data_IF_445645899500
#
_entry.id   IF_445645899500
#
_cell.length_a   1.000
_cell.length_b   1.000
_cell.length_c   1.000
_cell.angle_alpha   90.00
_cell.angle_beta   90.00
_cell.angle_gamma   90.00
#
_symmetry.space_group_name_H-M   'P 1'
#
loop_
_entity.id
_entity.type
_entity.pdbx_description
1 polymer ?
#
# COMPACT_ATOMS: atom_id res chain seq x y z
N UNK A 1 2.25 16.47 -8.74
CA UNK A 1 1.61 17.06 -7.28
C UNK A 1 1.18 15.91 -6.20
N UNK A 2 1.31 14.76 -6.16
CA UNK A 2 1.44 13.79 -5.11
C UNK A 2 2.72 13.31 -4.58
N UNK A 3 3.48 13.07 -5.08
CA UNK A 3 5.18 13.48 -4.37
C UNK A 3 5.38 14.54 -3.32
N UNK A 4 5.15 16.03 -4.04
CA UNK A 4 5.01 17.40 -3.26
C UNK A 4 3.99 17.02 -1.92
N UNK A 5 2.73 16.49 -1.81
CA UNK A 5 2.51 16.90 -1.03
C UNK A 5 2.74 15.52 -0.03
N UNK A 6 3.00 14.37 -0.53
CA UNK A 6 4.04 13.67 0.73
C UNK A 6 5.32 13.98 0.98
N UNK A 7 5.97 14.78 0.58
CA UNK A 7 6.89 15.70 1.19
C UNK A 7 6.79 16.33 2.46
N UNK A 8 5.38 16.78 2.05
CA UNK A 8 4.89 18.33 3.06
C UNK A 8 4.38 17.40 4.30
N UNK A 9 3.67 16.16 3.84
CA UNK A 9 3.24 15.68 4.61
C UNK A 9 4.47 14.95 6.05
N UNK A 10 5.43 14.36 5.67
CA UNK A 10 6.72 13.98 5.58
C UNK A 10 7.43 14.85 6.87
N UNK A 11 7.25 16.10 6.74
CA UNK A 11 8.21 17.22 6.97
C UNK A 11 6.89 17.39 8.21
N UNK A 12 5.74 17.43 8.29
CA UNK A 12 4.50 17.93 9.33
C UNK A 12 5.01 16.73 10.29
N UNK A 13 5.22 15.12 9.99
CA UNK A 13 5.06 14.24 10.55
C UNK A 13 6.68 14.67 11.53
N UNK A 14 7.68 14.58 11.22
CA UNK A 14 8.97 14.90 11.55
C UNK A 14 8.73 16.55 12.61
N UNK A 15 7.70 17.43 12.73
CA UNK A 15 7.59 18.19 13.59
C UNK A 15 6.47 17.38 14.29
N UNK A 16 5.10 17.14 14.25
CA UNK A 16 4.23 16.36 14.86
C UNK A 16 4.74 15.24 16.14
N UNK A 17 5.51 14.20 15.27
CA UNK A 17 5.85 13.18 16.14
C UNK A 17 6.85 13.55 17.91
N UNK A 18 6.31 12.96 18.67
CA UNK A 18 7.63 12.99 19.85
C UNK A 18 9.16 12.81 19.61
N UNK A 19 10.50 13.41 19.85
CA UNK A 19 11.39 13.01 19.32
C UNK A 19 11.73 12.05 20.68
N UNK A 20 12.26 11.31 19.75
CA UNK A 20 13.40 9.68 20.43
C UNK A 20 14.50 9.20 19.68
N UNK A 21 14.95 8.10 20.01
CA UNK A 21 16.66 8.02 18.99
C UNK A 21 16.34 7.70 18.22
N UNK A 22 14.82 7.32 17.14
CA UNK A 22 14.59 7.07 16.25
C UNK A 22 13.68 7.79 15.10
N UNK A 23 13.35 8.77 15.58
CA UNK A 23 12.13 9.81 15.72
C UNK A 23 12.34 10.57 14.20
N UNK A 24 13.49 10.72 13.36
CA UNK A 24 13.73 11.03 12.27
C UNK A 24 13.45 10.07 10.97
N UNK A 25 13.62 8.83 11.00
CA UNK A 25 13.84 7.24 10.42
C UNK A 25 12.01 7.54 9.64
N UNK A 26 11.29 7.47 10.06
CA UNK A 26 9.81 7.51 9.20
C UNK A 26 9.72 8.47 8.45
N UNK A 27 9.68 9.59 9.02
CA UNK A 27 9.52 11.02 8.13
C UNK A 27 10.29 11.10 6.79
N UNK A 28 12.06 10.54 7.36
CA UNK A 28 13.22 10.67 6.25
C UNK A 28 12.07 9.56 5.27
N UNK A 29 11.53 8.22 5.43
CA UNK A 29 11.23 7.32 4.44
C UNK A 29 10.24 8.00 3.73
N UNK A 30 9.18 8.43 4.66
CA UNK A 30 7.66 9.11 3.91
C UNK A 30 8.36 10.06 3.24
N UNK A 31 9.49 11.11 3.17
CA UNK A 31 9.98 12.19 2.24
C UNK A 31 10.75 11.40 1.37
N UNK A 32 11.53 10.25 1.44
CA UNK A 32 11.86 9.37 0.42
C UNK A 32 10.90 9.15 -0.78
N UNK A 33 9.62 8.41 -0.02
CA UNK A 33 8.58 7.98 -0.99
C UNK A 33 8.18 9.33 -1.88
N UNK A 34 8.11 10.40 -1.56
CA UNK A 34 7.79 11.43 -2.26
C UNK A 34 8.48 11.73 -3.23
N UNK A 35 9.72 11.54 -3.05
CA UNK A 35 10.84 12.11 -4.16
C UNK A 35 11.18 11.12 -5.17
N UNK A 36 10.46 9.85 -5.57
CA UNK A 36 10.46 8.82 -5.48
C UNK A 36 9.01 8.48 -6.65
N UNK A 37 8.30 9.55 -6.08
CA UNK A 37 6.98 9.42 -6.76
C UNK A 37 7.18 10.42 -7.69
N UNK A 38 8.16 11.85 -7.39
CA UNK A 38 8.39 13.20 -8.80
C UNK A 38 9.41 12.27 -9.55
N UNK A 39 10.25 11.82 -9.30
CA UNK A 39 10.86 10.88 -10.26
C UNK A 39 10.04 9.89 -11.28
N UNK A 40 9.15 8.87 -10.74
CA UNK A 40 8.18 8.40 -11.79
C UNK A 40 7.62 9.57 -12.45
N UNK A 41 7.32 10.50 -12.43
CA UNK A 41 6.48 11.44 -12.74
C UNK A 41 7.34 11.74 -13.84
N UNK A 42 8.60 11.89 -13.57
CA UNK A 42 10.09 12.84 -14.76
C UNK A 42 9.94 11.69 -15.83
N UNK A 43 10.41 10.68 -15.14
CA UNK A 43 10.81 9.27 -16.45
C UNK A 43 9.50 8.86 -16.66
N UNK A 44 7.89 9.00 -16.83
CA UNK A 44 7.06 7.75 -17.65
C UNK A 44 7.94 6.99 -18.43
N UNK A 45 6.80 6.03 -18.43
CA UNK A 45 6.74 5.10 -19.50
C UNK A 45 6.62 5.48 -20.45
N UNK A 46 7.01 5.20 -21.89
CA UNK A 46 6.44 5.25 -23.11
C UNK A 46 5.70 4.04 -23.84
N UNK A 47 5.09 4.03 -24.26
CA UNK A 47 4.49 3.19 -25.63
C UNK A 47 4.17 3.34 -27.04
N UNK A 48 4.70 2.74 -27.69
CA UNK A 48 5.09 3.11 -29.23
C UNK A 48 3.72 2.74 -29.81
N UNK A 49 4.56 2.53 -30.98
CA UNK A 49 3.00 2.78 -32.49
C UNK A 49 2.36 1.45 -32.69
N UNK A 50 2.82 0.84 -31.52
CA UNK A 50 2.42 -0.56 -31.79
C UNK A 50 1.87 -0.93 -30.30
N UNK A 51 1.53 -0.15 -29.59
CA UNK A 51 1.22 -0.74 -28.15
C UNK A 51 2.02 -0.84 -26.90
N UNK A 52 3.14 -1.51 -27.31
CA UNK A 52 4.09 -2.07 -26.41
C UNK A 52 4.67 -1.00 -25.61
N UNK A 53 4.63 -0.98 -24.11
CA UNK A 53 4.79 -0.52 -23.20
C UNK A 53 6.36 -0.35 -22.82
N UNK A 54 6.79 0.74 -22.55
CA UNK A 54 8.59 0.08 -22.34
C UNK A 54 9.14 1.58 -21.49
N UNK A 55 10.26 1.49 -20.96
CA UNK A 55 10.70 1.97 -20.10
C UNK A 55 12.39 2.59 -21.04
N UNK A 56 12.21 3.77 -21.11
CA UNK A 56 13.41 3.65 -22.41
C UNK A 56 14.83 4.09 -22.01
N UNK A 57 14.55 4.55 -20.59
CA UNK A 57 15.80 4.25 -19.21
C UNK A 57 16.02 3.51 -18.64
N UNK A 58 15.03 2.81 -18.49
CA UNK A 58 15.25 1.96 -16.97
C UNK A 58 15.16 2.57 -15.87
N UNK A 59 14.49 3.52 -16.18
CA UNK A 59 14.73 4.58 -14.28
C UNK A 59 13.10 4.25 -14.07
N UNK A 60 12.08 4.12 -14.84
CA UNK A 60 10.89 4.11 -14.06
C UNK A 60 10.76 3.07 -13.52
N UNK A 61 11.44 1.74 -14.35
CA UNK A 61 11.08 0.37 -13.74
C UNK A 61 12.11 0.48 -12.29
N UNK A 62 12.87 0.78 -12.46
CA UNK A 62 13.65 0.65 -10.85
C UNK A 62 13.39 1.69 -9.97
N UNK A 63 13.14 2.74 -10.45
CA UNK A 63 12.08 3.61 -9.24
C UNK A 63 10.80 3.01 -8.67
N UNK A 64 10.24 2.17 -9.87
CA UNK A 64 9.25 1.49 -9.07
C UNK A 64 9.17 -0.11 -8.13
N UNK A 65 10.09 -0.23 -8.50
CA UNK A 65 10.54 -1.18 -7.56
C UNK A 65 11.03 -0.92 -6.05
N UNK A 66 11.93 -0.05 -6.29
CA UNK A 66 12.30 0.83 -5.20
C UNK A 66 10.81 1.07 -4.15
N UNK A 67 10.50 2.50 -4.46
CA UNK A 67 9.01 2.78 -4.36
C UNK A 67 7.91 2.10 -3.45
N UNK A 68 7.88 1.11 -4.54
CA UNK A 68 6.77 -0.58 -4.14
C UNK A 68 7.41 -1.25 -2.71
N UNK A 69 8.44 -1.24 -2.52
CA UNK A 69 8.95 -2.23 -1.68
C UNK A 69 9.11 -1.26 0.05
N UNK A 70 9.62 -0.24 -0.51
CA UNK A 70 9.69 0.84 0.88
C UNK A 70 8.36 1.20 1.37
N UNK A 71 7.09 1.38 0.53
CA UNK A 71 5.81 1.43 1.30
C UNK A 71 5.37 0.57 2.02
N UNK A 72 5.73 -0.25 2.75
CA UNK A 72 5.32 -1.37 3.21
C UNK A 72 6.50 -1.15 4.66
N UNK A 73 7.93 -0.84 3.84
CA UNK A 73 8.58 -0.63 5.56
C UNK A 73 8.32 0.48 5.94
N UNK A 74 7.92 1.62 4.92
CA UNK A 74 7.84 3.39 5.49
C UNK A 74 6.52 3.28 6.98
N UNK A 75 5.80 2.28 6.71
CA UNK A 75 4.73 2.24 7.83
C UNK A 75 4.74 1.55 8.97
N UNK A 76 5.63 0.20 8.46
CA UNK A 76 6.41 -0.73 9.36
C UNK A 76 7.21 0.35 10.37
N UNK A 77 8.20 1.13 10.14
CA UNK A 77 8.57 1.32 11.18
C UNK A 77 8.16 2.86 11.52
N UNK A 78 7.25 3.41 11.02
CA UNK A 78 6.17 4.56 11.53
C UNK A 78 5.26 3.88 12.58
N UNK A 79 4.81 2.41 12.42
CA UNK A 79 4.35 1.80 13.37
C UNK A 79 4.62 1.96 14.55
N UNK A 80 6.14 1.66 14.76
CA UNK A 80 6.82 1.51 15.90
C UNK A 80 7.37 2.53 16.59
N UNK A 81 7.34 3.92 16.13
CA UNK A 81 7.36 5.01 16.43
C UNK A 81 6.29 5.65 16.82
N UNK A 82 4.76 5.48 16.51
CA UNK A 82 3.74 5.48 17.21
C UNK A 82 2.72 4.61 18.28
N UNK A 83 3.95 3.69 18.43
CA UNK A 83 3.51 2.80 19.54
C UNK A 83 3.80 3.42 20.80
N UNK A 84 5.41 4.38 20.44
CA UNK A 84 5.36 5.24 21.82
C UNK A 84 5.28 6.15 22.12
N UNK A 85 4.35 6.90 21.33
CA UNK A 85 3.80 8.37 21.52
C UNK A 85 2.12 8.36 22.05
N UNK A 86 1.72 8.22 22.72
CA UNK A 86 0.28 8.60 23.02
C UNK A 86 -0.73 9.16 22.41
N UNK A 87 -0.27 9.91 21.39
CA UNK A 87 -1.06 10.76 20.52
C UNK A 87 -1.38 9.61 19.61
N UNK A 88 -0.59 8.90 19.06
CA UNK A 88 -0.66 7.97 17.93
C UNK A 88 -0.79 6.84 18.35
N UNK A 89 -0.84 6.48 19.46
CA UNK A 89 -0.35 4.86 19.85
C UNK A 89 -2.03 3.85 19.42
N UNK A 90 -3.12 4.52 19.51
CA UNK A 90 -4.24 3.84 18.47
C UNK A 90 -4.16 3.88 16.87
N UNK A 91 -3.23 4.37 16.10
CA UNK A 91 -2.97 3.62 15.16
C UNK A 91 -2.00 3.01 14.72
N UNK A 92 -0.73 2.78 15.60
CA UNK A 92 -0.06 1.83 15.52
C UNK A 92 -0.38 0.55 15.58
N UNK A 93 -1.38 -0.20 15.29
CA UNK A 93 -1.53 -1.63 14.98
C UNK A 93 -2.05 -1.44 13.57
N UNK A 94 -3.13 -0.92 13.09
CA UNK A 94 -3.10 -0.40 12.19
C UNK A 94 -2.17 -0.30 11.05
N UNK A 95 -1.33 0.93 11.22
CA UNK A 95 -0.32 1.61 10.56
C UNK A 95 0.81 0.49 9.94
N UNK A 96 0.78 -0.86 11.40
CA UNK A 96 1.55 -1.88 11.06
C UNK A 96 1.19 -2.91 10.17
N UNK A 97 -0.42 -3.31 10.37
CA UNK A 97 -0.94 -4.36 9.77
C UNK A 97 -1.02 -3.75 8.25
N UNK A 98 -1.52 -2.66 7.99
CA UNK A 98 -1.50 -2.06 6.53
C UNK A 98 0.29 -2.02 5.89
N UNK A 99 1.19 -1.62 6.54
CA UNK A 99 2.22 -1.48 6.02
C UNK A 99 2.36 -3.49 6.03
N UNK A 100 2.44 -4.58 6.59
CA UNK A 100 3.10 -6.19 6.03
C UNK A 100 1.94 -6.21 4.98
N UNK A 101 0.46 -5.93 5.18
CA UNK A 101 0.04 -6.32 4.16
C UNK A 101 0.49 -5.77 2.68
N UNK A 102 0.43 -4.31 2.93
CA UNK A 102 1.76 -4.24 1.80
C UNK A 102 2.46 -4.67 1.31
N UNK A 103 3.26 -4.96 2.03
CA UNK A 103 4.80 -5.57 1.34
C UNK A 103 4.51 -7.26 1.11
N UNK A 104 3.68 -7.75 1.85
CA UNK A 104 3.12 -9.10 1.34
C UNK A 104 2.35 -9.22 -0.35
N UNK A 105 1.39 -7.79 -0.44
CA UNK A 105 0.84 -7.82 -1.85
C UNK A 105 1.78 -7.03 -2.55
N UNK A 106 3.07 -6.54 -2.57
CA UNK A 106 4.39 -6.07 -3.46
C UNK A 106 4.76 -7.24 -3.37
N UNK A 107 5.20 -8.74 -2.78
CA UNK A 107 5.90 -9.80 -2.70
C UNK A 107 5.30 -10.54 -3.69
N UNK A 108 3.69 -10.66 -3.26
CA UNK A 108 2.91 -11.37 -4.58
C UNK A 108 2.87 -10.92 -5.87
N UNK A 109 2.91 -9.46 -6.41
CA UNK A 109 2.52 -8.63 -7.32
C UNK A 109 4.09 -9.50 -8.15
N UNK A 110 5.01 -9.26 -7.26
CA UNK A 110 6.53 -9.56 -8.12
C UNK A 110 6.71 -11.39 -8.24
N UNK A 111 6.00 -11.98 -7.88
CA UNK A 111 6.37 -13.17 -8.27
C UNK A 111 4.84 -13.80 -8.99
N UNK A 112 4.08 -13.35 -8.89
CA UNK A 112 2.51 -14.06 -9.91
C UNK A 112 2.43 -13.20 -10.90
N UNK A 113 2.50 -11.85 -11.12
CA UNK A 113 2.06 -10.90 -12.02
C UNK A 113 3.76 -9.91 -12.82
N UNK A 114 4.68 -10.17 -12.64
CA UNK A 114 5.62 -9.38 -13.27
C UNK A 114 6.19 -9.72 -14.82
N UNK A 115 5.94 -11.19 -15.15
CA UNK A 115 6.31 -11.72 -16.75
C UNK A 115 5.06 -12.01 -17.23
N UNK A 116 4.96 -11.87 -18.45
CA UNK A 116 3.82 -12.52 -19.50
C UNK A 116 3.66 -13.79 -19.17
N UNK A 117 4.54 -14.84 -18.93
CA UNK A 117 4.04 -16.14 -18.28
C UNK A 117 3.20 -16.73 -16.88
N UNK A 118 3.16 -15.17 -16.12
CA UNK A 118 2.98 -15.46 -14.89
C UNK A 118 1.40 -15.64 -14.64
N UNK A 119 0.41 -16.13 -14.04
CA UNK A 119 -0.61 -16.46 -14.21
C UNK A 119 -1.29 -15.09 -14.02
N UNK A 120 -0.80 -14.16 -13.31
CA UNK A 120 -1.71 -12.94 -12.59
C UNK A 120 -1.13 -12.03 -13.48
N UNK A 121 -0.68 -11.90 -14.50
CA UNK A 121 -0.04 -10.31 -15.38
C UNK A 121 -0.82 -9.95 -15.79
N UNK A 122 -1.91 -10.33 -16.17
CA UNK A 122 -2.92 -9.62 -16.87
C UNK A 122 -3.84 -8.79 -16.01
N UNK A 123 -3.46 -8.73 -14.63
CA UNK A 123 -4.00 -8.27 -13.50
C UNK A 123 -3.03 -7.13 -12.92
N UNK A 124 -1.83 -7.34 -13.13
CA UNK A 124 -0.58 -6.42 -12.80
C UNK A 124 -0.69 -5.31 -12.37
N UNK A 125 -1.73 -4.48 -13.51
CA UNK A 125 -1.86 -3.02 -13.41
C UNK A 125 -2.88 -2.98 -12.33
N UNK A 126 -3.86 -3.52 -12.17
CA UNK A 126 -4.73 -3.74 -11.14
C UNK A 126 -4.34 -3.97 -9.25
N UNK A 127 -3.30 -4.66 -9.47
CA UNK A 127 -2.46 -4.71 -8.27
C UNK A 127 -1.86 -3.98 -7.55
N UNK A 128 -0.94 -3.28 -9.01
CA UNK A 128 -0.35 -1.58 -8.34
C UNK A 128 -1.41 -0.47 -8.22
N UNK A 129 -2.28 -0.74 -8.39
CA UNK A 129 -3.55 0.57 -8.29
C UNK A 129 -3.98 0.25 -6.96
N UNK A 130 -4.16 -1.05 -6.87
CA UNK A 130 -4.69 -1.54 -5.12
C UNK A 130 -3.88 -0.57 -4.33
N UNK A 131 -2.66 -1.69 -4.50
CA UNK A 131 -1.30 -1.32 -3.54
C UNK A 131 -1.32 0.25 -3.43
N UNK A 132 -1.46 1.18 -4.35
CA UNK A 132 -1.04 2.22 -4.23
C UNK A 132 -2.23 3.56 -3.64
N UNK A 133 -3.43 2.57 -3.78
CA UNK A 133 -5.05 3.49 -3.04
C UNK A 133 -4.95 3.09 -1.77
N UNK A 134 -4.31 1.42 -1.18
CA UNK A 134 -3.92 1.25 0.46
C UNK A 134 -2.86 1.95 0.84
N UNK A 135 -2.31 2.19 0.02
CA UNK A 135 -0.77 3.06 0.75
C UNK A 135 -1.44 4.39 1.03
N UNK A 136 -1.87 5.15 0.05
CA UNK A 136 -2.77 6.60 0.39
C UNK A 136 -3.59 6.69 0.85
N UNK A 137 -4.34 5.65 0.88
CA UNK A 137 -5.58 6.03 2.18
C UNK A 137 -5.34 5.67 3.66
N UNK A 138 -4.15 4.98 3.73
CA UNK A 138 -3.29 4.78 5.17
C UNK A 138 -2.85 6.78 5.36
N UNK A 139 -2.09 6.45 4.63
CA UNK A 139 -1.46 8.64 4.45
C UNK A 139 -2.22 9.24 4.87
N UNK A 140 -3.22 9.04 4.11
CA UNK A 140 -4.78 10.39 4.35
C UNK A 140 -4.92 10.19 5.61
N UNK A 141 -5.08 9.17 6.35
CA UNK A 141 -5.68 9.07 7.50
C UNK A 141 -4.61 9.47 8.92
N UNK A 142 -3.49 8.90 8.41
CA UNK A 142 -2.21 9.49 9.33
C UNK A 142 -1.98 11.35 8.93
N UNK A 143 -2.34 11.63 8.01
CA UNK A 143 -2.40 13.61 8.23
C UNK A 143 -3.43 14.28 8.84
N UNK A 144 -4.61 13.04 8.64
CA UNK A 144 -5.69 13.84 9.62
C UNK A 144 -5.72 13.57 10.53
N UNK A 145 -4.90 12.87 11.24
CA UNK A 145 -4.66 12.57 12.42
C UNK A 145 -3.61 13.67 13.21
N UNK A 146 -2.72 13.83 12.07
CA UNK A 146 -1.66 14.62 12.56
C UNK A 146 -2.20 16.22 12.48
N UNK A 147 -3.13 16.68 11.69
CA UNK A 147 -4.05 18.02 11.34
C UNK A 147 -4.69 18.27 12.47
N UNK A 148 -5.47 16.70 13.27
CA UNK A 148 -6.28 17.19 14.28
C UNK A 148 -5.64 16.95 15.44
N UNK A 149 -4.62 17.01 15.55
CA UNK A 149 -3.71 17.19 16.68
C UNK A 149 -2.55 18.28 16.82
N UNK A 150 -2.46 19.29 15.73
CA UNK A 150 -1.47 20.65 15.42
C UNK A 150 -3.23 21.34 16.01
N UNK A 151 -4.12 21.30 15.45
CA UNK A 151 -5.36 22.15 15.73
C UNK A 151 -5.48 22.39 17.22
N UNK A 152 -5.73 20.89 18.28
CA UNK A 152 -5.66 20.74 19.71
C UNK A 152 -4.09 21.61 20.40
N UNK A 153 -3.50 21.51 19.80
CA UNK A 153 -2.26 22.42 20.11
C UNK A 153 -2.38 23.72 20.07
N UNK A 154 -3.23 24.42 19.16
CA UNK A 154 -3.49 25.70 19.16
C UNK A 154 -4.88 26.29 19.85
N UNK A 155 -5.30 25.52 20.53
CA UNK A 155 -6.77 25.57 20.98
C UNK A 155 -6.50 25.97 22.55
N UNK A 156 -5.05 25.42 23.20
CA UNK A 156 -4.86 25.88 24.73
C UNK A 156 -4.13 27.27 24.77
N UNK A 157 -5.05 27.64 25.64
CA UNK A 157 -4.69 29.69 25.91
C UNK A 157 -3.28 29.56 26.45
N UNK A 158 -2.14 29.92 26.22
CA UNK A 158 -0.81 30.25 26.68
C UNK A 158 -1.07 30.95 27.94
N UNK A 159 -2.20 31.81 28.20
CA UNK A 159 -2.28 32.42 29.20
C UNK A 159 -2.75 31.73 30.40
N UNK A 160 -3.25 30.34 30.60
CA UNK A 160 -4.33 29.93 31.46
C UNK A 160 -3.17 30.04 32.67
N UNK A 161 -3.81 30.42 34.00
CA UNK A 161 -3.07 30.93 34.59
C UNK A 161 -2.90 28.90 35.48
N UNK A 162 -1.26 29.03 36.29
CA UNK A 162 -0.64 27.55 36.98
C UNK A 162 -1.56 27.50 37.97
N UNK A 163 -2.64 27.01 38.09
CA UNK A 163 -3.19 26.67 39.23
C UNK A 163 -3.87 25.34 39.21
N UNK A 164 -2.73 24.75 40.17
CA UNK A 164 -2.72 23.88 41.44
C UNK A 164 -2.68 21.64 40.42
N UNK A 165 -2.27 21.21 41.34
CA UNK A 165 -1.27 19.88 41.18
C UNK A 165 -3.37 18.93 41.30
N UNK A 166 -3.94 18.30 40.64
CA UNK A 166 -4.88 17.51 40.59
C UNK A 166 -4.58 16.56 40.49
N UNK A 167 -4.59 15.58 41.78
CA UNK A 167 -4.29 14.08 41.88
C UNK A 167 -5.40 13.75 41.15
N UNK A 168 -4.68 13.36 40.26
CA UNK A 168 -5.75 12.23 39.44
C UNK A 168 -5.71 10.76 39.12
N UNK A 169 -5.86 10.04 40.52
CA UNK A 169 -6.13 8.98 40.54
C UNK A 169 -5.86 7.82 39.15
N UNK A 170 -4.41 7.55 39.65
CA UNK A 170 -4.20 6.37 38.44
C UNK A 170 -5.04 5.26 38.68
N UNK A 171 -6.48 4.77 37.81
CA UNK A 171 -7.06 3.84 37.94
C UNK A 171 -6.12 2.92 36.36
N UNK A 172 -5.59 1.59 37.18
CA UNK A 172 -4.62 0.77 36.39
C UNK A 172 -6.09 -0.41 35.90
N UNK A 173 -6.40 -0.04 34.98
CA UNK A 173 -7.24 -0.92 34.03
C UNK A 173 -6.84 -1.11 33.03
N UNK A 174 -5.38 -2.07 33.05
CA UNK A 174 -5.19 -2.92 31.69
C UNK A 174 -6.33 -3.28 31.12
N UNK A 175 -6.99 -2.98 30.11
CA UNK A 175 -8.12 -2.94 29.22
C UNK A 175 -7.18 -3.92 28.47
N UNK A 176 -7.02 -5.23 28.60
CA UNK A 176 -6.62 -6.13 27.40
C UNK A 176 -6.83 -5.84 26.28
N UNK A 177 -6.33 -4.34 24.93
CA UNK A 177 -6.63 -3.93 24.16
C UNK A 177 -7.32 -5.12 23.24
N UNK A 178 -8.41 -5.33 23.60
CA UNK A 178 -9.06 -6.33 22.27
C UNK A 178 -9.01 -5.63 21.06
N UNK A 179 -8.47 -6.08 19.83
CA UNK A 179 -8.14 -5.74 18.92
C UNK A 179 -9.47 -5.09 18.26
N UNK A 180 -9.09 -4.04 17.99
CA UNK A 180 -10.69 -3.27 17.39
C UNK A 180 -11.52 -3.77 16.35
N UNK A 181 -12.46 -3.86 16.54
CA UNK A 181 -13.56 -4.53 15.79
C UNK A 181 -12.87 -4.11 14.41
N UNK A 182 -12.61 -3.15 13.61
CA UNK A 182 -12.92 -2.07 12.34
C UNK A 182 -11.54 -2.79 12.00
N UNK A 183 -10.43 -3.27 12.67
CA UNK A 183 -9.09 -3.90 12.40
C UNK A 183 -9.30 -5.48 11.90
N UNK A 184 -10.22 -5.77 12.53
CA UNK A 184 -10.32 -7.86 12.09
C UNK A 184 -11.55 -7.35 10.75
N UNK A 185 -12.66 -6.22 10.75
CA UNK A 185 -13.10 -6.31 9.53
C UNK A 185 -12.31 -5.90 8.34
N UNK A 186 -10.95 -4.90 8.65
CA UNK A 186 -10.13 -4.32 7.49
C UNK A 186 -9.12 -6.03 7.11
N UNK A 187 -8.54 -6.44 8.16
CA UNK A 187 -8.08 -7.82 7.64
C UNK A 187 -8.86 -8.53 7.19
N UNK A 188 -10.15 -8.91 7.35
CA UNK A 188 -11.23 -10.21 6.53
C UNK A 188 -11.40 -9.48 5.16
N UNK A 189 -11.36 -7.82 4.75
CA UNK A 189 -11.94 -7.78 3.41
C UNK A 189 -10.75 -7.76 2.81
N UNK A 190 -9.33 -7.69 3.22
CA UNK A 190 -7.99 -7.68 2.58
C UNK A 190 -7.66 -9.43 1.80
N UNK A 191 -8.28 -10.29 3.20
CA UNK A 191 -8.15 -11.88 2.88
C UNK A 191 -9.12 -12.24 1.95
N UNK A 192 -10.53 -11.70 2.01
CA UNK A 192 -11.59 -11.98 0.63
C UNK A 192 -10.81 -11.15 -0.06
N UNK A 193 -10.28 -10.60 -0.06
CA UNK A 193 -10.36 -9.79 -1.89
C UNK A 193 -8.91 -10.53 -2.17
N UNK A 194 -8.29 -11.14 -1.57
CA UNK A 194 -7.10 -11.94 -2.13
C UNK A 194 -7.49 -13.37 -2.10
N UNK A 195 -8.16 -14.23 -1.75
CA UNK A 195 -8.84 -15.01 -1.64
C UNK A 195 -9.74 -15.15 -2.92
N UNK A 196 -10.52 -13.97 -3.14
CA UNK A 196 -11.10 -14.00 -4.70
C UNK A 196 -10.61 -14.45 -5.01
N UNK A 197 -9.18 -13.31 -5.78
CA UNK A 197 -8.65 -13.63 -7.20
C UNK A 197 -7.63 -15.03 -7.43
N UNK A 198 -7.50 -15.41 -6.05
CA UNK A 198 -6.83 -16.70 -6.13
C UNK A 198 -7.50 -18.02 -6.40
N UNK A 199 -9.47 -17.83 -6.56
CA UNK A 199 -10.50 -18.97 -6.75
C UNK A 199 -10.60 -18.37 -8.31
N UNK A 200 -10.78 -17.30 -8.64
CA UNK A 200 -10.88 -16.83 -9.92
C UNK A 200 -9.81 -17.33 -10.76
N UNK A 201 -8.41 -17.45 -10.55
CA UNK A 201 -7.35 -18.25 -11.08
C UNK A 201 -7.48 -19.64 -10.85
N UNK A 202 -7.62 -20.13 -9.62
CA UNK A 202 -7.60 -21.67 -9.91
C UNK A 202 -9.06 -22.14 -10.64
N UNK A 203 -9.86 -21.46 -10.55
CA UNK A 203 -11.48 -21.68 -11.36
C UNK A 203 -10.43 -22.02 -13.05
N UNK A 204 -10.31 -20.22 -13.06
CA UNK A 204 -9.87 -19.72 -14.68
C UNK A 204 -9.35 -21.10 -15.75
N UNK A 205 -7.68 -21.76 -14.78
CA UNK A 205 -7.07 -22.23 -14.75
C UNK A 205 -7.48 -23.66 -15.18
N UNK A 206 -8.19 -24.08 -14.55
CA UNK A 206 -9.16 -25.10 -14.69
C UNK A 206 -10.02 -25.50 -15.91
N UNK A 207 -11.03 -24.40 -16.19
CA UNK A 207 -11.51 -24.06 -17.41
C UNK A 207 -10.90 -24.29 -18.76
N UNK A 208 -8.93 -23.56 -18.50
CA UNK A 208 -8.47 -23.87 -19.68
C UNK A 208 -8.29 -25.14 -20.32
N UNK A 209 -7.91 -25.91 -18.96
CA UNK A 209 -7.38 -27.61 -19.57
C UNK A 209 -8.86 -28.19 -19.86
N UNK A 210 -9.71 -28.21 -19.56
CA UNK A 210 -11.23 -28.48 -20.94
C UNK A 210 -11.43 -27.96 -22.02
N UNK A 211 -10.65 -26.89 -22.56
CA UNK A 211 -10.84 -26.56 -23.94
C UNK A 211 -10.26 -27.26 -25.20
N UNK A 212 -9.13 -28.45 -24.28
CA UNK A 212 -7.83 -29.33 -25.72
C UNK A 212 -8.60 -30.58 -25.11
N UNK A 213 -9.13 -31.29 -25.56
CA UNK A 213 -9.96 -32.42 -25.94
C UNK A 213 -11.37 -32.43 -27.12
N UNK A 214 -11.14 -32.07 -27.83
CA UNK A 214 -12.05 -31.96 -29.14
C UNK A 214 -11.09 -32.31 -29.98
N UNK A 215 -11.19 -33.77 -30.54
CA UNK A 215 -10.43 -34.52 -31.20
C UNK A 215 -10.70 -33.63 -32.56
N UNK A 216 -9.58 -33.23 -33.12
CA UNK A 216 -9.09 -32.79 -34.56
C UNK A 216 -9.19 -33.35 -35.60
N UNK A 217 -9.36 -34.95 -35.34
CA UNK A 217 -9.97 -35.81 -36.53
C UNK A 217 -11.33 -35.83 -37.21
N UNK A 218 -11.92 -34.74 -37.28
CA UNK A 218 -13.01 -34.60 -37.65
C UNK A 218 -13.39 -33.25 -38.38
N UNK A 219 -12.60 -32.86 -39.37
CA UNK A 219 -12.32 -31.48 -39.68
C UNK A 219 -11.39 -31.63 -41.07
N UNK A 220 -10.92 -32.87 -41.27
CA UNK A 220 -9.97 -32.91 -42.94
C UNK A 220 -10.37 -33.47 -43.83
N UNK A 221 -11.93 -34.18 -43.70
CA UNK A 221 -12.49 -34.32 -45.16
C UNK A 221 -13.45 -33.51 -45.94
N UNK A 222 -13.43 -32.42 -45.77
CA UNK A 222 -14.51 -31.84 -46.05
C UNK A 222 -14.15 -30.95 -47.49
N UNK A 223 -12.42 -30.64 -47.31
CA UNK A 223 -12.32 -29.83 -48.32
C UNK A 223 -11.22 -30.44 -49.46
N UNK A 224 -11.74 -31.22 -50.25
CA UNK A 224 -11.31 -31.80 -51.48
C UNK A 224 -12.65 -32.27 -52.29
N UNK A 225 -12.58 -30.97 -52.92
CA UNK A 225 -13.60 -31.00 -54.04
C UNK A 225 -14.24 -29.93 -54.52
N UNK A 226 -13.66 -30.00 -55.62
CA UNK A 226 -13.89 -28.50 -56.82
C UNK A 226 -12.29 -27.86 -56.86
N UNK A 227 -11.71 -27.24 -57.45
CA UNK A 227 -12.08 -26.49 -58.85
C UNK A 227 -11.37 -26.85 -60.12
N UNK A 228 -11.61 -27.34 -61.19
CA UNK A 228 -11.06 -27.59 -62.66
C UNK A 228 -11.88 -26.68 -63.24
#
# INVERSE_FOLDING_TARGET
>A
MFGLLMIAFGVGLYRGVRKTSLWMVGPALVVWNGIELIIAGLFPRSEDTAGHIYDPLGVHMMNGMVFFLSIGVVLFVLSLQFARDERWRNLAIYTRVTGIALVVMVVLNGFFAETPADPLHPWLGLFQRIIVGVWFLCLLMLALRLWRIARRGLDIPQNAPLSAPSARVRSDRASIMGIPRWVIVFVVIVILLVLTVVIIENVSGRMGDMRMSLPFHLLTMAWAGHVR
#
